data_IF_303632298330
#
_entry.id   IF_303632298330
#
_cell.length_a   1.000
_cell.length_b   1.000
_cell.length_c   1.000
_cell.angle_alpha   90.00
_cell.angle_beta   90.00
_cell.angle_gamma   90.00
#
_symmetry.space_group_name_H-M   'P 1'
#
loop_
_entity.id
_entity.type
_entity.pdbx_description
1 polymer ?
#
# COMPACT_ATOMS: atom_id res chain seq x y z
N UNK A 1 -5.17 1.78 2.43
CA UNK A 1 -3.35 1.61 2.43
C UNK A 1 -3.30 1.03 3.46
N UNK A 2 -1.88 0.49 3.46
CA UNK A 2 -1.39 -0.34 4.60
C UNK A 2 -1.41 -0.17 6.27
N UNK A 3 -1.73 1.03 6.56
CA UNK A 3 -1.57 1.89 7.56
C UNK A 3 -2.88 2.22 8.20
N UNK A 4 -3.74 2.42 7.21
CA UNK A 4 -4.87 3.22 7.90
C UNK A 4 -5.42 1.74 8.92
N UNK A 5 -6.60 1.91 9.69
CA UNK A 5 -7.38 1.02 10.36
C UNK A 5 -8.14 -0.23 9.23
N UNK A 6 -8.03 -1.03 9.45
CA UNK A 6 -8.74 -2.21 8.45
C UNK A 6 -10.51 -1.71 8.65
N UNK A 7 -10.49 -1.96 9.77
CA UNK A 7 -12.00 -1.62 10.07
C UNK A 7 -12.70 -0.45 10.22
N UNK A 8 -12.64 0.21 9.01
CA UNK A 8 -13.38 1.71 9.31
C UNK A 8 -14.00 2.11 8.22
N UNK A 9 -14.56 3.71 7.67
CA UNK A 9 -15.36 3.86 6.84
C UNK A 9 -14.64 4.58 5.44
N UNK A 10 -15.45 4.28 5.10
CA UNK A 10 -14.77 4.98 3.24
C UNK A 10 -16.01 5.85 2.81
N UNK A 11 -15.30 7.27 2.13
CA UNK A 11 -13.73 7.21 1.54
C UNK A 11 -13.14 7.48 3.16
N UNK A 12 -11.42 7.52 3.34
CA UNK A 12 -10.37 7.13 4.49
C UNK A 12 -9.86 8.41 4.00
N UNK A 13 -9.67 9.38 5.08
CA UNK A 13 -9.36 10.58 5.54
C UNK A 13 -8.04 10.70 6.32
N UNK A 14 -7.05 11.51 6.25
CA UNK A 14 -6.02 11.29 7.28
C UNK A 14 -6.03 11.72 8.80
N UNK A 15 -7.49 12.12 9.02
CA UNK A 15 -7.41 12.44 10.42
C UNK A 15 -7.77 11.03 11.00
N UNK A 16 -8.44 10.06 9.67
CA UNK A 16 -8.96 8.74 10.30
C UNK A 16 -7.42 7.54 10.70
N UNK A 17 -6.02 7.78 10.68
CA UNK A 17 -4.81 7.56 10.83
C UNK A 17 -4.86 6.20 11.62
N UNK A 18 -5.14 7.04 12.86
CA UNK A 18 -5.04 6.20 14.36
C UNK A 18 -6.22 6.05 15.17
N UNK A 19 -7.00 6.05 14.13
CA UNK A 19 -8.66 5.32 14.58
C UNK A 19 -8.84 4.53 14.82
N UNK A 20 -7.94 3.03 15.02
CA UNK A 20 -7.94 2.27 15.28
C UNK A 20 -6.62 1.24 14.67
N UNK A 21 -6.87 -0.44 14.87
CA UNK A 21 -5.85 -0.95 13.87
C UNK A 21 -5.51 -1.19 13.37
N UNK A 22 -4.83 -1.31 12.63
CA UNK A 22 -4.15 -1.56 10.91
C UNK A 22 -4.73 -3.20 10.71
N UNK A 23 -4.80 -3.60 9.67
CA UNK A 23 -4.73 -5.19 9.10
C UNK A 23 -3.35 -6.23 9.67
N UNK A 24 -4.30 -7.30 10.61
CA UNK A 24 -3.08 -7.88 11.36
C UNK A 24 -2.01 -8.70 9.80
N UNK A 25 -2.00 -8.93 8.97
CA UNK A 25 -1.26 -9.22 7.64
C UNK A 25 -0.58 -7.86 7.67
N UNK A 26 -0.38 -6.49 8.60
CA UNK A 26 0.65 -5.81 7.57
C UNK A 26 1.39 -5.26 9.24
N UNK A 27 0.93 -5.40 10.47
CA UNK A 27 0.48 -4.54 11.70
C UNK A 27 1.95 -4.42 11.57
N UNK A 28 3.06 -4.84 12.00
CA UNK A 28 4.66 -4.32 12.07
C UNK A 28 4.78 -3.63 11.24
N UNK A 29 4.49 -3.30 9.93
CA UNK A 29 4.61 -2.44 9.02
C UNK A 29 3.88 -0.98 9.24
N UNK A 30 2.42 -1.12 9.47
CA UNK A 30 1.93 -0.32 9.98
C UNK A 30 2.23 0.74 11.21
N UNK A 31 2.20 0.30 12.36
CA UNK A 31 2.74 0.73 13.33
C UNK A 31 4.11 1.62 13.07
N UNK A 32 5.35 0.77 12.16
CA UNK A 32 6.53 1.56 11.90
C UNK A 32 5.73 2.92 11.46
N UNK A 33 5.28 2.81 10.39
CA UNK A 33 4.85 3.82 9.61
C UNK A 33 3.90 4.99 10.52
N UNK A 34 3.09 4.47 10.85
CA UNK A 34 2.52 4.83 11.80
C UNK A 34 3.22 6.29 12.75
N UNK A 35 4.14 5.57 13.13
CA UNK A 35 5.17 6.50 14.13
C UNK A 35 5.89 7.41 13.60
N UNK A 36 6.29 7.69 12.29
CA UNK A 36 6.61 8.91 11.37
C UNK A 36 5.73 9.80 11.86
N UNK A 37 4.75 9.50 11.51
CA UNK A 37 3.71 11.10 12.32
C UNK A 37 3.54 10.86 13.55
N UNK A 38 4.03 10.28 14.34
CA UNK A 38 4.15 11.27 15.75
C UNK A 38 5.28 11.89 16.31
N UNK A 39 6.23 10.77 15.37
CA UNK A 39 7.61 11.79 15.72
C UNK A 39 7.47 13.06 14.83
N UNK A 40 7.01 13.58 13.53
CA UNK A 40 7.22 14.18 13.01
C UNK A 40 6.27 15.64 13.65
N UNK A 41 5.34 15.37 14.52
CA UNK A 41 4.80 16.28 15.42
C UNK A 41 5.62 16.33 16.67
N UNK A 42 6.15 15.20 17.22
CA UNK A 42 6.91 15.49 18.55
C UNK A 42 8.43 16.57 18.12
N UNK A 43 8.62 16.46 17.05
CA UNK A 43 9.66 17.01 16.37
C UNK A 43 9.37 18.39 16.37
N UNK A 44 8.21 18.84 15.57
CA UNK A 44 7.96 20.13 15.26
C UNK A 44 7.25 20.52 17.18
N UNK A 45 6.78 19.90 17.53
CA UNK A 45 6.56 20.62 19.08
C UNK A 45 7.56 20.95 20.20
N UNK A 46 9.17 19.98 19.91
CA UNK A 46 9.74 20.17 20.77
C UNK A 46 11.12 21.16 20.12
N UNK A 47 11.15 21.09 19.23
CA UNK A 47 12.33 21.91 17.95
C UNK A 47 11.40 22.62 16.98
N UNK A 48 10.43 22.68 16.29
CA UNK A 48 10.02 23.69 15.46
C UNK A 48 10.48 22.92 14.38
N UNK A 49 10.72 21.46 13.88
CA UNK A 49 10.90 21.29 12.64
C UNK A 49 9.64 21.09 12.17
N UNK A 50 10.12 21.49 10.70
CA UNK A 50 8.94 21.12 9.93
C UNK A 50 9.16 19.73 9.09
N UNK A 51 8.98 18.91 9.83
CA UNK A 51 8.83 17.72 9.12
C UNK A 51 7.42 17.01 8.74
N UNK A 52 7.32 16.88 7.95
CA UNK A 52 5.77 15.88 7.10
C UNK A 52 5.91 14.86 6.50
N UNK A 53 4.67 14.11 5.96
CA UNK A 53 4.77 12.69 5.80
C UNK A 53 3.66 12.51 4.82
N UNK A 54 3.51 11.75 3.51
CA UNK A 54 2.66 11.37 2.84
C UNK A 54 2.72 10.19 2.51
N UNK A 55 1.09 10.24 2.33
CA UNK A 55 0.29 8.49 2.29
C UNK A 55 0.41 8.11 0.67
N UNK A 56 0.68 7.60 0.04
CA UNK A 56 0.68 7.21 -0.85
C UNK A 56 -0.46 5.96 -1.31
N UNK A 57 -1.21 5.71 -2.23
CA UNK A 57 -2.29 4.54 -2.01
C UNK A 57 -1.23 3.00 -3.11
N UNK A 58 -1.32 2.41 -3.93
CA UNK A 58 -0.47 1.53 -4.37
C UNK A 58 0.24 2.26 -5.69
N UNK A 59 1.25 2.50 -5.42
CA UNK A 59 2.22 2.77 -6.42
C UNK A 59 2.42 1.53 -7.80
N UNK A 60 2.17 2.17 -8.88
CA UNK A 60 3.09 1.15 -9.75
C UNK A 60 3.66 2.34 -10.90
N UNK A 61 5.04 1.14 -11.76
CA UNK A 61 5.36 2.23 -12.94
C UNK A 61 6.86 1.31 -13.32
N UNK A 62 7.62 2.20 -14.12
CA UNK A 62 9.01 2.05 -14.14
C UNK A 62 9.91 1.61 -13.25
N UNK A 63 11.07 1.05 -13.36
CA UNK A 63 11.27 0.31 -11.78
C UNK A 63 10.92 -0.39 -10.97
N UNK A 64 9.68 -0.75 -10.95
CA UNK A 64 8.54 -1.80 -9.80
C UNK A 64 9.08 -3.00 -10.01
N UNK A 65 8.98 -3.71 -8.82
CA UNK A 65 9.45 -5.33 -8.90
C UNK A 65 8.58 -6.50 -9.54
N UNK A 66 9.15 -6.92 -10.91
CA UNK A 66 8.41 -7.62 -11.61
C UNK A 66 8.39 -8.78 -11.17
N UNK A 67 9.03 -9.22 -10.42
CA UNK A 67 9.36 -11.01 -10.04
C UNK A 67 8.18 -11.48 -9.74
N UNK A 68 8.14 -12.82 -9.99
CA UNK A 68 6.61 -13.58 -10.09
C UNK A 68 5.64 -13.94 -8.51
N UNK A 69 6.58 -13.84 -8.06
CA UNK A 69 6.41 -14.42 -6.06
C UNK A 69 6.63 -13.19 -5.36
N UNK A 70 7.18 -11.84 -5.81
CA UNK A 70 7.51 -11.06 -5.06
C UNK A 70 7.09 -9.85 -5.29
N UNK A 71 5.95 -9.42 -6.38
CA UNK A 71 5.87 -8.25 -6.92
C UNK A 71 4.09 -7.93 -6.61
N UNK A 72 4.13 -6.63 -6.21
CA UNK A 72 3.22 -5.87 -6.23
C UNK A 72 1.54 -6.11 -7.64
N UNK A 73 0.43 -6.07 -7.49
CA UNK A 73 -0.29 -6.75 -8.07
C UNK A 73 -0.07 -6.04 -9.22
N UNK A 74 0.05 -5.22 -9.76
CA UNK A 74 -0.03 -4.31 -11.21
C UNK A 74 1.24 -5.11 -11.54
N UNK A 75 2.45 -5.03 -11.73
CA UNK A 75 4.06 -5.74 -11.71
C UNK A 75 3.40 -7.17 -12.32
N UNK A 76 3.30 -7.48 -10.92
CA UNK A 76 2.64 -9.13 -10.85
C UNK A 76 1.99 -9.85 -12.22
N UNK A 77 0.77 -8.76 -12.47
CA UNK A 77 -0.02 -9.09 -13.48
C UNK A 77 0.54 -8.69 -14.77
N UNK A 78 1.04 -8.22 -14.87
CA UNK A 78 1.68 -7.35 -16.09
C UNK A 78 3.04 -8.48 -16.29
N UNK A 79 3.66 -8.94 -15.50
CA UNK A 79 4.74 -10.28 -16.45
C UNK A 79 3.74 -11.30 -16.34
N UNK A 80 2.62 -11.68 -15.47
CA UNK A 80 1.78 -12.77 -15.73
C UNK A 80 1.11 -12.93 -16.89
N UNK A 81 0.61 -11.69 -17.60
CA UNK A 81 -0.10 -11.55 -19.14
C UNK A 81 0.99 -11.78 -20.12
N UNK A 82 2.63 -11.32 -19.64
CA UNK A 82 3.50 -11.13 -20.49
C UNK A 82 3.52 -12.95 -20.78
N UNK A 83 4.13 -13.39 -19.81
CA UNK A 83 4.43 -14.77 -19.96
C UNK A 83 2.72 -15.95 -20.68
N UNK A 84 1.48 -15.20 -20.15
CA UNK A 84 0.68 -16.27 -21.29
C UNK A 84 0.43 -15.84 -21.92
N UNK A 85 0.94 -14.67 -22.98
CA UNK A 85 0.90 -13.86 -24.43
C UNK A 85 2.29 -15.30 -24.71
N UNK A 86 3.43 -14.44 -24.27
CA UNK A 86 4.47 -15.24 -24.81
C UNK A 86 3.93 -16.96 -25.28
N UNK A 87 3.46 -18.30 -24.13
CA UNK A 87 3.25 -19.23 -24.02
C UNK A 87 2.01 -19.74 -24.75
N UNK A 88 1.48 -18.61 -25.05
CA UNK A 88 0.16 -18.90 -25.95
C UNK A 88 -0.91 -20.21 -24.16
N UNK A 89 -0.66 -19.87 -23.31
CA UNK A 89 -1.35 -20.42 -22.11
C UNK A 89 -2.25 -19.66 -21.34
N UNK A 90 -3.29 -20.44 -20.72
CA UNK A 90 -4.79 -19.79 -19.70
C UNK A 90 -3.81 -18.79 -18.59
N UNK A 91 -4.32 -17.60 -18.25
CA UNK A 91 -3.76 -16.30 -17.33
C UNK A 91 -4.96 -16.78 -15.89
N UNK A 92 -4.57 -17.19 -14.74
CA UNK A 92 -5.18 -17.23 -13.36
C UNK A 92 -4.92 -15.88 -13.02
N UNK A 93 -5.60 -15.14 -12.29
CA UNK A 93 -5.97 -14.05 -11.40
C UNK A 93 -5.92 -14.47 -10.21
N UNK A 94 -5.40 -14.84 -9.05
CA UNK A 94 -6.12 -15.35 -7.84
C UNK A 94 -7.38 -14.41 -7.07
N UNK A 95 -7.93 -15.39 -6.36
CA UNK A 95 -9.21 -14.53 -5.68
C UNK A 95 -10.61 -14.55 -6.31
N UNK A 96 -11.31 -13.96 -5.62
CA UNK A 96 -12.88 -13.86 -6.53
C UNK A 96 -12.52 -11.98 -7.31
N UNK A 97 -11.53 -11.76 -7.63
CA UNK A 97 -11.52 -10.07 -8.25
C UNK A 97 -12.32 -9.21 -7.81
N UNK A 98 -13.53 -9.21 -6.87
CA UNK A 98 -14.06 -8.72 -6.05
C UNK A 98 -13.22 -7.12 -5.17
N UNK A 99 -12.17 -8.01 -4.66
CA UNK A 99 -11.61 -6.19 -4.06
C UNK A 99 -11.40 -5.15 -4.79
N UNK A 100 -11.74 -3.95 -4.09
CA UNK A 100 -11.23 -3.00 -4.69
C UNK A 100 -9.93 -2.13 -4.37
N UNK A 101 -9.20 -1.64 -5.25
CA UNK A 101 -7.91 -0.76 -5.07
C UNK A 101 -7.68 0.22 -6.10
N UNK A 102 -7.00 1.03 -4.90
CA UNK A 102 -7.00 2.52 -6.07
C UNK A 102 -5.20 2.62 -6.13
N UNK A 103 -4.83 3.12 -7.26
CA UNK A 103 -3.42 2.82 -7.77
C UNK A 103 -3.03 4.33 -8.10
N UNK A 104 -2.17 5.07 -7.99
CA UNK A 104 -1.09 6.21 -8.41
C UNK A 104 0.20 5.76 -9.20
N UNK A 105 0.41 6.08 -10.46
CA UNK A 105 1.35 6.04 -11.32
C UNK A 105 2.80 6.25 -10.34
#
# INVERSE_FOLDING_TARGET
TCIFPDKTTYPIDESMLHNGKAHSSNEGYAIAKRNIDVLNRCYYDQYGCNFTSVIPTNIFGPHDNYHLEDSHVIPGLIHKFYLAKKNGTPMTVWGSGKPLRQFIY
#
